data_IF_690526904382
#
_entry.id   IF_690526904382
#
_cell.length_a   1.000
_cell.length_b   1.000
_cell.length_c   1.000
_cell.angle_alpha   90.00
_cell.angle_beta   90.00
_cell.angle_gamma   90.00
#
_symmetry.space_group_name_H-M   'P 1'
#
loop_
_entity.id
_entity.type
_entity.pdbx_description
1 polymer ?
#
# COMPACT_ATOMS: atom_id res chain seq x y z
N UNK A 1 23.59 -21.62 12.76
CA UNK A 1 25.17 -20.60 12.83
C UNK A 1 25.65 -21.08 11.59
N UNK A 2 26.21 -19.60 10.48
CA UNK A 2 26.51 -19.81 9.95
C UNK A 2 28.36 -19.92 9.84
N UNK A 3 28.93 -21.45 9.72
CA UNK A 3 29.97 -21.61 10.04
C UNK A 3 31.24 -21.31 8.94
N UNK A 4 30.84 -20.02 7.87
CA UNK A 4 31.64 -19.51 7.28
C UNK A 4 31.31 -17.81 6.59
N UNK A 5 32.24 -17.43 6.47
CA UNK A 5 31.97 -15.75 6.24
C UNK A 5 31.46 -15.80 4.77
N UNK A 6 30.15 -15.10 4.82
CA UNK A 6 29.07 -15.19 3.73
C UNK A 6 29.37 -13.78 3.20
N UNK A 7 28.43 -12.61 2.66
CA UNK A 7 28.88 -11.54 1.89
C UNK A 7 29.37 -10.42 3.02
N UNK A 8 29.00 -11.08 4.15
CA UNK A 8 29.42 -10.05 5.67
C UNK A 8 30.61 -11.00 6.62
N UNK A 9 31.28 -10.16 7.40
CA UNK A 9 32.04 -11.26 8.26
C UNK A 9 31.87 -10.16 9.54
N UNK A 10 31.39 -10.71 10.75
CA UNK A 10 31.66 -10.04 12.28
C UNK A 10 33.19 -10.51 12.66
N UNK A 11 33.87 -9.08 13.05
CA UNK A 11 35.10 -9.46 13.58
C UNK A 11 34.88 -9.64 14.85
N UNK A 12 35.76 -9.73 15.23
CA UNK A 12 35.76 -9.89 17.33
C UNK A 12 35.63 -9.00 18.31
N UNK A 13 35.58 -7.68 17.36
CA UNK A 13 35.46 -6.53 18.51
C UNK A 13 34.02 -6.09 17.89
N UNK A 14 33.32 -6.78 17.25
CA UNK A 14 31.86 -6.97 17.04
C UNK A 14 31.77 -5.97 15.30
N UNK A 15 33.01 -5.45 15.03
CA UNK A 15 32.86 -4.72 13.79
C UNK A 15 32.59 -5.54 12.42
N UNK A 16 31.57 -4.85 11.59
CA UNK A 16 31.18 -5.55 10.71
C UNK A 16 31.72 -5.42 8.99
N UNK A 17 32.34 -6.01 8.58
CA UNK A 17 32.96 -6.38 7.06
C UNK A 17 32.47 -6.72 6.18
N UNK A 18 32.15 -6.10 5.04
CA UNK A 18 31.57 -6.74 3.75
C UNK A 18 32.35 -6.85 2.42
N UNK A 19 32.52 -8.25 2.11
CA UNK A 19 33.09 -8.56 1.22
C UNK A 19 33.00 -7.28 -0.16
N UNK A 20 34.39 -7.28 -0.84
CA UNK A 20 34.69 -6.59 -2.03
C UNK A 20 34.56 -7.34 -3.22
N UNK A 21 33.89 -7.37 -4.26
CA UNK A 21 33.43 -8.46 -5.43
C UNK A 21 34.60 -8.29 -6.29
N UNK A 22 35.39 -7.57 -6.79
CA UNK A 22 36.40 -7.42 -7.35
C UNK A 22 37.54 -8.51 -7.08
N UNK A 23 37.54 -8.43 -5.08
CA UNK A 23 39.23 -8.45 -4.94
C UNK A 23 39.38 -10.09 -4.40
N UNK A 24 37.78 -9.29 -3.69
CA UNK A 24 37.30 -11.17 -2.49
C UNK A 24 37.79 -10.76 -0.97
N UNK A 25 38.28 -9.63 -0.58
CA UNK A 25 38.81 -9.09 0.73
C UNK A 25 37.91 -8.10 1.31
N UNK A 26 37.52 -8.52 2.69
CA UNK A 26 37.08 -7.81 3.77
C UNK A 26 37.07 -6.88 4.31
N UNK A 27 36.44 -5.71 3.89
CA UNK A 27 36.80 -4.58 4.17
C UNK A 27 35.48 -3.55 5.34
N UNK A 28 35.90 -2.77 6.08
CA UNK A 28 34.91 -2.21 6.77
C UNK A 28 33.63 -1.61 5.71
N UNK A 29 32.26 -2.33 6.26
CA UNK A 29 31.01 -1.91 5.74
C UNK A 29 30.95 -0.22 5.51
N UNK A 30 31.13 0.48 4.09
CA UNK A 30 30.48 1.97 4.12
C UNK A 30 29.50 1.67 4.00
N UNK A 31 29.27 2.88 4.92
CA UNK A 31 27.72 3.32 4.85
C UNK A 31 26.97 4.27 3.27
N UNK A 32 26.32 3.44 2.35
CA UNK A 32 26.15 4.33 1.35
C UNK A 32 24.98 4.30 1.38
N UNK A 33 24.65 6.10 1.48
CA UNK A 33 23.33 6.96 1.54
C UNK A 33 22.99 7.21 -0.28
N UNK A 34 21.46 6.60 -0.33
CA UNK A 34 21.09 6.84 -1.72
C UNK A 34 19.75 7.91 -1.43
N UNK A 35 19.88 9.04 -2.11
CA UNK A 35 18.79 10.56 -1.99
C UNK A 35 17.14 9.63 -2.25
N UNK A 36 17.07 8.90 -3.19
CA UNK A 36 15.43 8.01 -3.05
C UNK A 36 15.05 7.73 -1.60
N UNK A 37 15.83 7.19 -1.12
CA UNK A 37 15.71 6.51 0.31
C UNK A 37 15.24 7.48 1.50
N UNK A 38 16.21 8.44 1.16
CA UNK A 38 16.23 10.05 1.99
C UNK A 38 14.61 10.55 1.67
N UNK A 39 14.49 11.26 0.36
CA UNK A 39 13.07 11.35 0.28
C UNK A 39 11.94 10.19 0.73
N UNK A 40 12.24 9.01 0.19
CA UNK A 40 11.19 7.86 0.50
C UNK A 40 10.47 8.28 1.76
N UNK A 41 11.67 7.60 2.97
CA UNK A 41 11.21 8.13 4.56
C UNK A 41 10.86 9.34 4.74
N UNK A 42 10.94 10.48 4.06
CA UNK A 42 10.33 11.98 4.47
C UNK A 42 8.74 11.38 3.93
N UNK A 43 8.35 10.72 3.61
CA UNK A 43 6.90 10.47 2.90
C UNK A 43 6.14 10.06 3.97
N UNK A 44 5.04 9.99 3.86
CA UNK A 44 4.41 8.73 4.89
C UNK A 44 3.39 7.56 4.47
N UNK A 45 2.42 8.27 2.91
CA UNK A 45 2.02 7.05 2.53
C UNK A 45 2.40 6.04 1.60
N UNK A 46 2.08 4.86 1.53
CA UNK A 46 2.96 3.47 0.96
C UNK A 46 3.30 4.50 -0.27
N UNK A 47 2.48 4.55 -1.23
CA UNK A 47 2.07 5.65 -2.71
C UNK A 47 3.26 6.59 -3.10
N UNK A 48 3.44 7.31 -2.32
CA UNK A 48 4.36 8.26 -2.48
C UNK A 48 5.98 7.90 -1.90
N UNK A 49 5.79 6.91 -1.04
CA UNK A 49 6.95 6.35 -0.84
C UNK A 49 8.20 5.30 -2.16
N UNK A 50 6.61 4.85 -2.80
CA UNK A 50 7.07 3.61 -3.84
C UNK A 50 7.31 4.99 -5.28
N UNK A 51 6.37 6.13 -5.62
CA UNK A 51 6.99 6.85 -6.29
C UNK A 51 8.28 8.17 -6.19
N UNK A 52 8.59 8.00 -4.96
CA UNK A 52 9.82 8.57 -4.14
C UNK A 52 11.26 7.68 -5.12
N UNK A 53 11.10 6.39 -4.72
CA UNK A 53 12.01 5.24 -5.10
C UNK A 53 11.86 4.94 -6.76
N UNK A 54 10.53 4.78 -7.22
CA UNK A 54 10.63 4.30 -8.48
C UNK A 54 11.04 5.56 -9.34
N UNK A 55 10.80 6.86 -9.27
CA UNK A 55 11.05 7.87 -10.71
C UNK A 55 11.89 8.81 -9.77
N UNK A 56 13.14 8.52 -8.93
CA UNK A 56 14.57 9.56 -8.28
C UNK A 56 15.39 9.34 -9.61
N UNK A 57 16.50 10.12 -9.61
CA UNK A 57 17.31 10.06 -10.66
C UNK A 57 18.84 9.34 -9.99
N UNK A 58 18.86 9.42 -8.79
CA UNK A 58 20.00 8.34 -8.15
C UNK A 58 19.82 6.88 -8.17
N UNK A 59 21.12 5.98 -8.48
CA UNK A 59 21.78 4.62 -8.42
C UNK A 59 20.77 3.90 -7.61
N UNK A 60 19.95 4.26 -6.56
CA UNK A 60 18.86 3.62 -6.02
C UNK A 60 17.74 3.30 -6.59
N UNK A 61 17.51 4.43 -7.10
CA UNK A 61 16.33 4.66 -8.01
C UNK A 61 16.33 3.63 -9.51
N UNK A 62 17.54 3.93 -9.96
CA UNK A 62 17.49 2.98 -11.02
C UNK A 62 17.09 1.42 -10.85
N UNK A 63 17.61 1.05 -9.95
CA UNK A 63 18.00 0.22 -8.96
C UNK A 63 16.41 -0.63 -8.81
N UNK A 64 15.50 0.27 -7.96
CA UNK A 64 14.43 -0.22 -7.39
C UNK A 64 13.64 0.00 -8.65
N UNK A 65 13.45 0.87 -9.18
CA UNK A 65 12.66 0.82 -10.71
C UNK A 65 12.83 -0.41 -11.45
N UNK A 66 13.99 -1.00 -12.00
CA UNK A 66 14.38 -1.82 -13.07
C UNK A 66 13.98 -3.35 -12.25
N UNK A 67 13.63 -3.62 -11.23
CA UNK A 67 13.53 -4.80 -10.08
C UNK A 67 11.80 -4.49 -10.28
N UNK A 68 11.33 -3.21 -9.89
CA UNK A 68 9.88 -3.20 -9.59
C UNK A 68 9.43 -3.35 -11.04
N UNK A 69 9.46 -3.38 -12.20
CA UNK A 69 9.16 -3.15 -13.54
C UNK A 69 9.25 -4.53 -14.25
N UNK A 70 10.40 -5.53 -13.85
CA UNK A 70 10.44 -6.56 -14.23
C UNK A 70 9.26 -7.26 -13.41
N UNK A 71 8.95 -7.25 -12.02
CA UNK A 71 8.56 -7.65 -11.00
C UNK A 71 6.74 -7.69 -11.49
N UNK A 72 6.11 -6.51 -12.09
CA UNK A 72 5.29 -5.98 -12.47
C UNK A 72 5.11 -6.65 -14.12
N UNK A 73 5.72 -6.74 -14.66
CA UNK A 73 5.73 -7.08 -16.00
C UNK A 73 5.42 -8.45 -15.96
N UNK A 74 6.05 -9.36 -14.85
CA UNK A 74 6.17 -10.62 -14.66
C UNK A 74 4.79 -11.32 -14.26
N UNK A 75 4.48 -10.47 -13.29
CA UNK A 75 3.14 -10.53 -12.64
C UNK A 75 1.70 -10.66 -13.58
N UNK A 76 1.64 -9.56 -14.66
CA UNK A 76 0.94 -9.33 -15.33
C UNK A 76 0.53 -10.24 -16.57
N UNK A 77 2.38 -11.33 -17.02
CA UNK A 77 2.14 -12.07 -17.77
C UNK A 77 1.77 -13.81 -16.91
N UNK A 78 1.80 -13.50 -15.80
CA UNK A 78 0.79 -15.11 -15.19
C UNK A 78 -0.33 -14.88 -14.98
N UNK A 79 -0.93 -14.13 -16.06
CA UNK A 79 -2.19 -14.63 -16.24
C UNK A 79 -2.57 -14.88 -17.50
N UNK A 80 -3.67 -15.56 -17.99
CA UNK A 80 -4.53 -17.03 -17.15
C UNK A 80 -3.46 -18.13 -16.67
N UNK A 81 -1.62 -17.83 -16.52
CA UNK A 81 -1.18 -19.22 -16.85
C UNK A 81 -0.91 -19.60 -15.39
N UNK A 82 -1.40 -19.05 -14.32
CA UNK A 82 -0.78 -19.39 -12.73
C UNK A 82 -1.97 -18.89 -11.99
N UNK A 83 -2.59 -17.68 -12.27
CA UNK A 83 -3.58 -16.96 -11.98
C UNK A 83 -4.77 -16.66 -12.41
N UNK A 84 -6.25 -16.33 -12.48
CA UNK A 84 -6.98 -16.37 -13.06
C UNK A 84 -7.62 -15.27 -12.92
N UNK A 85 -6.87 -14.04 -12.07
CA UNK A 85 -7.26 -12.54 -11.76
C UNK A 85 -6.04 -11.86 -10.53
N UNK A 86 -6.25 -10.10 -10.90
CA UNK A 86 -4.86 -9.38 -10.63
C UNK A 86 -4.85 -9.94 -8.63
N UNK A 87 -6.33 -10.47 -8.20
CA UNK A 87 -6.93 -9.98 -6.70
C UNK A 87 -5.78 -11.20 -6.05
N UNK A 88 -5.84 -12.61 -6.51
CA UNK A 88 -5.19 -13.72 -5.98
C UNK A 88 -3.68 -13.62 -6.10
N UNK A 89 -2.90 -13.07 -7.28
CA UNK A 89 -1.63 -12.31 -7.12
C UNK A 89 -1.58 -11.45 -6.41
N UNK A 90 -2.11 -10.35 -6.06
CA UNK A 90 -2.04 -9.68 -4.93
C UNK A 90 -1.47 -10.26 -3.64
N UNK A 91 -2.82 -10.99 -3.27
CA UNK A 91 -3.34 -11.38 -1.87
C UNK A 91 -1.75 -12.64 -1.85
N UNK A 92 -1.40 -13.28 -2.57
CA UNK A 92 -0.10 -14.10 -2.63
C UNK A 92 0.86 -13.53 -2.35
N UNK A 93 1.19 -12.18 -2.41
CA UNK A 93 2.28 -11.21 -2.21
C UNK A 93 2.19 -10.74 -1.06
N UNK A 94 1.21 -10.50 -0.49
CA UNK A 94 0.98 -9.95 0.53
C UNK A 94 0.86 -11.16 1.63
N UNK A 95 0.30 -11.98 1.65
CA UNK A 95 -0.10 -12.97 2.68
C UNK A 95 1.26 -14.27 2.69
N UNK A 96 1.89 -14.76 1.53
CA UNK A 96 2.86 -15.28 1.35
C UNK A 96 4.47 -14.53 2.02
N UNK A 97 4.38 -13.16 1.43
CA UNK A 97 5.89 -12.68 1.72
C UNK A 97 5.79 -11.30 2.35
N UNK A 98 4.55 -10.79 2.87
CA UNK A 98 4.48 -10.07 3.58
C UNK A 98 4.64 -8.74 3.09
N UNK A 99 4.19 -8.06 1.99
CA UNK A 99 4.21 -7.10 0.84
C UNK A 99 2.95 -6.32 1.83
N UNK A 100 3.20 -4.93 1.71
CA UNK A 100 2.19 -4.63 2.33
C UNK A 100 1.17 -4.13 1.17
N UNK A 101 1.31 -3.90 -0.08
CA UNK A 101 1.11 -3.81 -1.29
C UNK A 101 1.21 -5.08 -2.11
N UNK A 102 -0.02 -5.56 -3.18
CA UNK A 102 0.91 -6.73 -4.26
C UNK A 102 1.28 -6.23 -5.47
N UNK A 103 1.41 -6.58 -5.96
CA UNK A 103 2.38 -6.10 -7.68
C UNK A 103 1.37 -5.28 -8.48
N UNK A 104 -0.34 -5.59 -8.30
CA UNK A 104 -1.09 -4.64 -9.09
C UNK A 104 -1.27 -3.34 -8.10
N UNK A 105 -1.98 -3.25 -7.24
CA UNK A 105 -2.00 -2.41 -6.18
C UNK A 105 -0.65 -1.50 -6.33
N UNK A 106 0.43 -2.13 -6.06
CA UNK A 106 1.78 -1.65 -5.99
C UNK A 106 1.84 -0.32 -7.29
N UNK A 107 1.17 -0.84 -8.38
CA UNK A 107 1.64 -0.96 -9.77
C UNK A 107 0.22 0.69 -9.83
N UNK A 108 -0.56 0.35 -9.50
CA UNK A 108 -1.48 1.50 -9.39
C UNK A 108 -1.11 2.68 -8.71
N UNK A 109 -0.08 2.35 -7.57
CA UNK A 109 0.30 3.62 -6.14
C UNK A 109 1.24 4.33 -6.85
N UNK A 110 1.86 3.56 -8.46
CA UNK A 110 3.10 4.41 -8.78
C UNK A 110 2.88 4.98 -10.11
N UNK A 111 1.53 4.51 -10.63
CA UNK A 111 0.57 5.07 -11.87
C UNK A 111 0.69 4.45 -13.20
N UNK A 112 -0.27 3.42 -13.36
CA UNK A 112 -0.38 2.13 -14.17
C UNK A 112 -0.12 3.16 -15.75
N UNK A 113 -0.45 4.17 -16.16
CA UNK A 113 0.09 4.59 -17.50
C UNK A 113 1.41 5.52 -17.37
N UNK A 114 1.92 6.03 -16.49
CA UNK A 114 3.04 7.00 -16.46
C UNK A 114 4.48 5.50 -16.34
N UNK A 115 4.10 4.88 -15.89
CA UNK A 115 5.11 3.33 -15.67
C UNK A 115 5.24 2.64 -16.89
N UNK A 116 4.31 2.07 -17.48
CA UNK A 116 3.80 1.65 -18.90
C UNK A 116 4.71 2.70 -20.21
N UNK A 117 4.32 3.97 -20.01
CA UNK A 117 4.92 4.52 -20.69
C UNK A 117 6.50 4.81 -20.32
N UNK A 118 7.11 4.95 -19.17
CA UNK A 118 8.33 4.61 -19.30
C UNK A 118 9.16 3.37 -19.24
N UNK A 119 8.32 2.25 -18.90
CA UNK A 119 8.50 0.86 -19.77
C UNK A 119 8.42 0.60 -21.56
N UNK A 120 8.02 1.42 -22.00
CA UNK A 120 8.10 1.54 -23.16
C UNK A 120 8.75 1.79 -23.83
N UNK A 121 9.36 2.91 -23.20
CA UNK A 121 10.54 4.02 -23.66
C UNK A 121 11.70 3.58 -23.38
N UNK A 122 12.04 2.67 -22.26
CA UNK A 122 13.13 1.59 -22.06
C UNK A 122 13.51 0.37 -22.98
N UNK A 123 12.65 0.33 -23.67
CA UNK A 123 12.30 -0.79 -24.74
C UNK A 123 11.60 -2.56 -23.65
N UNK A 124 11.06 -1.71 -22.67
CA UNK A 124 10.58 -3.60 -21.91
C UNK A 124 9.04 -4.13 -22.41
N UNK A 125 8.92 -4.99 -22.64
CA UNK A 125 7.85 -5.46 -23.20
C UNK A 125 7.03 -5.47 -22.25
N UNK A 126 5.34 -4.27 -22.23
CA UNK A 126 4.26 -4.41 -21.24
C UNK A 126 3.62 -5.75 -22.01
N UNK A 127 2.82 -6.43 -21.22
CA UNK A 127 1.82 -7.60 -21.86
C UNK A 127 0.51 -6.59 -22.28
N UNK A 128 -0.11 -6.97 -22.91
CA UNK A 128 -0.96 -6.62 -23.99
C UNK A 128 -2.30 -5.66 -23.54
N UNK A 129 -2.98 -6.93 -22.65
CA UNK A 129 -4.02 -6.68 -21.77
C UNK A 129 -3.82 -5.61 -20.90
N UNK A 130 -3.12 -5.12 -20.30
CA UNK A 130 -2.72 -3.80 -19.77
C UNK A 130 -2.80 -2.61 -20.51
N UNK A 131 -2.35 -2.80 -21.67
CA UNK A 131 -2.34 -1.66 -23.10
C UNK A 131 -3.62 -1.46 -23.46
N UNK A 132 -4.49 -2.61 -23.46
CA UNK A 132 -6.03 -2.49 -23.94
C UNK A 132 -6.51 -2.09 -22.58
N UNK A 133 -6.05 -2.66 -21.52
CA UNK A 133 -6.87 -1.80 -20.43
C UNK A 133 -7.12 0.04 -20.34
N UNK A 134 -5.62 0.42 -20.38
CA UNK A 134 -5.39 1.43 -20.95
C UNK A 134 -6.34 2.49 -22.00
N UNK A 135 -6.02 1.83 -23.21
CA UNK A 135 -6.58 2.20 -24.52
C UNK A 135 -8.69 1.95 -24.45
N UNK A 136 -8.57 1.28 -23.12
CA UNK A 136 -10.16 1.69 -22.71
C UNK A 136 -10.71 2.47 -21.90
N UNK A 137 -9.25 3.06 -21.34
CA UNK A 137 -9.47 4.20 -20.42
C UNK A 137 -9.59 4.33 -19.41
N UNK A 138 -9.66 2.62 -18.78
CA UNK A 138 -9.34 3.00 -17.15
C UNK A 138 -7.72 2.95 -17.15
N UNK A 139 -7.65 3.78 -16.06
CA UNK A 139 -6.22 3.91 -15.53
C UNK A 139 -5.46 3.16 -14.24
N UNK A 140 -6.54 2.51 -13.70
CA UNK A 140 -6.23 2.01 -12.69
C UNK A 140 -6.51 0.39 -12.54
N UNK A 141 -5.74 -0.68 -11.85
CA UNK A 141 -6.36 -1.84 -11.75
C UNK A 141 -7.65 -2.05 -11.00
N UNK A 142 -7.21 -1.61 -9.81
CA UNK A 142 -8.56 -1.57 -8.97
C UNK A 142 -9.76 -0.21 -8.47
N UNK A 143 -10.25 -0.06 -8.48
CA UNK A 143 -11.81 1.11 -8.12
C UNK A 143 -12.23 0.25 -6.71
N UNK A 144 -12.60 2.05 -6.37
CA UNK A 144 -13.09 1.59 -4.99
C UNK A 144 -14.28 3.07 -5.29
N UNK A 145 -15.23 2.52 -5.71
CA UNK A 145 -16.51 3.86 -5.57
C UNK A 145 -17.75 3.34 -4.60
N UNK A 146 -18.23 4.01 -4.08
CA UNK A 146 -19.93 3.76 -3.80
C UNK A 146 -19.82 2.67 -2.91
N UNK A 147 -19.06 2.00 -1.93
CA UNK A 147 -18.91 1.39 -1.09
C UNK A 147 -18.86 -0.07 -1.62
N UNK A 148 -18.21 -0.33 -3.09
CA UNK A 148 -18.05 -1.09 -3.95
C UNK A 148 -16.33 -0.83 -4.45
N UNK A 149 -15.83 -2.18 -4.16
CA UNK A 149 -14.00 -2.54 -4.92
C UNK A 149 -14.58 -3.18 -6.08
N UNK A 150 -13.83 -2.72 -7.21
CA UNK A 150 -14.27 -3.86 -8.27
C UNK A 150 -11.82 -3.61 -8.79
N UNK A 151 -11.89 -4.71 -9.19
CA UNK A 151 -10.70 -4.89 -9.83
C UNK A 151 -10.88 -5.28 -11.66
N UNK A 152 -9.70 -5.07 -12.46
CA UNK A 152 -9.75 -5.15 -13.78
C UNK A 152 -9.71 -6.65 -14.54
N UNK A 153 -10.50 -7.42 -14.92
CA UNK A 153 -10.54 -9.05 -15.05
C UNK A 153 -9.81 -8.74 -16.53
N UNK A 154 -8.58 -9.38 -16.78
CA UNK A 154 -7.65 -9.48 -18.08
C UNK A 154 -8.33 -10.28 -18.97
N UNK A 155 -9.12 -11.35 -18.47
CA UNK A 155 -9.81 -11.71 -19.90
C UNK A 155 -11.24 -11.84 -20.15
N UNK A 156 -12.12 -11.14 -19.49
CA UNK A 156 -13.50 -10.28 -19.47
C UNK A 156 -13.33 -8.79 -20.28
N UNK A 157 -12.48 -8.53 -19.80
CA UNK A 157 -12.27 -7.21 -20.23
C UNK A 157 -13.42 -5.99 -20.03
N UNK A 158 -13.50 -6.32 -18.85
CA UNK A 158 -14.31 -5.75 -17.63
C UNK A 158 -13.79 -5.31 -16.46
N UNK A 159 -14.55 -4.48 -15.70
CA UNK A 159 -14.19 -4.52 -14.08
C UNK A 159 -15.34 -5.60 -13.28
N UNK A 160 -14.87 -6.32 -12.66
CA UNK A 160 -15.09 -7.49 -11.96
C UNK A 160 -15.61 -6.94 -10.18
N UNK A 161 -16.39 -7.21 -9.58
CA UNK A 161 -16.58 -6.78 -8.11
C UNK A 161 -15.61 -7.66 -7.41
N UNK A 162 -15.26 -6.97 -6.56
CA UNK A 162 -14.37 -7.93 -5.63
C UNK A 162 -15.65 -8.30 -4.15
N UNK A 163 -15.87 -9.34 -4.13
CA UNK A 163 -16.72 -9.58 -3.17
C UNK A 163 -16.19 -9.87 -1.36
N UNK A 164 -16.95 -9.12 -0.65
CA UNK A 164 -16.58 -9.07 0.83
C UNK A 164 -17.36 -10.53 1.42
N UNK A 165 -16.20 -10.71 2.31
CA UNK A 165 -17.07 -11.51 3.31
C UNK A 165 -18.00 -11.02 4.13
N UNK A 166 -19.31 -11.44 4.39
CA UNK A 166 -20.55 -10.62 5.29
C UNK A 166 -20.09 -10.46 6.36
N UNK A 167 -18.99 -11.20 7.09
CA UNK A 167 -18.85 -11.16 8.48
C UNK A 167 -17.34 -10.30 8.39
N UNK A 168 -17.18 -9.13 7.99
CA UNK A 168 -16.01 -8.51 7.93
C UNK A 168 -16.43 -7.47 7.24
N UNK A 169 -16.12 -6.39 7.76
CA UNK A 169 -15.98 -4.28 7.90
C UNK A 169 -15.36 -4.08 7.12
N UNK A 170 -15.65 -3.77 5.97
CA UNK A 170 -13.84 -3.04 5.36
C UNK A 170 -14.56 -1.57 5.69
N UNK A 171 -13.89 -1.02 6.49
CA UNK A 171 -14.30 0.54 6.87
C UNK A 171 -13.78 1.72 5.47
N UNK A 172 -12.63 1.14 5.12
CA UNK A 172 -12.55 2.16 4.17
C UNK A 172 -13.70 2.00 2.73
N UNK A 173 -14.33 0.56 2.57
CA UNK A 173 -15.24 0.53 1.44
C UNK A 173 -16.57 1.13 2.32
N UNK A 174 -16.51 0.90 3.30
CA UNK A 174 -17.57 2.06 3.98
C UNK A 174 -17.92 3.26 3.38
N UNK A 175 -17.12 4.31 4.63
CA UNK A 175 -16.84 5.01 4.03
C UNK A 175 -17.21 5.57 2.33
N UNK A 176 -16.52 5.27 1.55
CA UNK A 176 -16.50 5.11 0.06
C UNK A 176 -18.17 5.53 -0.22
N UNK A 177 -19.01 5.00 0.60
CA UNK A 177 -20.94 4.62 0.31
C UNK A 177 -21.05 6.62 0.79
N UNK A 178 -20.29 7.16 1.48
CA UNK A 178 -20.60 8.43 2.26
C UNK A 178 -21.23 8.20 3.24
N UNK A 179 -21.06 7.14 4.12
CA UNK A 179 -21.45 6.76 5.38
C UNK A 179 -20.38 7.66 6.74
N UNK A 180 -19.94 8.61 6.17
CA UNK A 180 -18.88 9.25 7.47
C UNK A 180 -20.09 10.57 7.50
N UNK A 181 -20.06 10.87 8.94
CA UNK A 181 -21.13 11.68 9.40
C UNK A 181 -20.37 13.10 9.64
N UNK A 182 -19.18 13.04 10.39
CA UNK A 182 -18.20 13.99 10.48
C UNK A 182 -17.08 13.82 10.43
N UNK A 183 -16.25 14.30 10.46
CA UNK A 183 -14.78 14.55 9.48
C UNK A 183 -14.10 15.41 10.54
N UNK A 184 -13.01 15.43 10.64
CA UNK A 184 -11.82 16.00 11.36
C UNK A 184 -10.61 15.85 11.16
N UNK A 185 -9.48 16.29 11.52
CA UNK A 185 -8.01 16.28 11.27
C UNK A 185 -7.67 14.95 11.76
N UNK A 186 -7.85 14.19 12.67
CA UNK A 186 -7.71 12.95 13.37
C UNK A 186 -8.85 11.70 14.00
N UNK A 187 -9.30 12.39 13.65
CA UNK A 187 -10.80 11.74 13.71
C UNK A 187 -12.10 12.01 13.29
N UNK A 188 -12.71 10.51 13.27
CA UNK A 188 -14.29 10.75 12.38
C UNK A 188 -14.89 10.05 12.72
N UNK A 189 -16.38 10.74 12.50
CA UNK A 189 -17.65 9.66 13.20
C UNK A 189 -18.72 8.72 11.72
N UNK A 190 -18.17 7.60 11.82
CA UNK A 190 -18.96 6.90 10.93
C UNK A 190 -20.51 6.12 11.12
N UNK A 191 -21.27 6.01 10.31
CA UNK A 191 -22.47 5.51 10.68
C UNK A 191 -21.97 3.88 10.41
N UNK A 192 -22.41 2.86 10.73
CA UNK A 192 -22.33 1.60 10.43
C UNK A 192 -23.35 0.54 10.04
N UNK A 193 -24.79 1.03 10.51
CA UNK A 193 -25.93 0.53 10.23
C UNK A 193 -26.31 0.34 11.20
N UNK A 194 -27.64 -0.21 11.25
CA UNK A 194 -28.48 -0.81 12.45
C UNK A 194 -27.86 0.37 14.09
N UNK A 195 -28.01 1.29 13.93
CA UNK A 195 -27.65 2.45 14.69
C UNK A 195 -26.64 2.07 15.70
N UNK A 196 -25.63 1.90 14.96
CA UNK A 196 -24.42 1.43 15.49
C UNK A 196 -23.08 2.72 14.93
N UNK A 197 -22.88 3.26 15.91
CA UNK A 197 -21.71 4.40 15.17
C UNK A 197 -20.37 3.76 15.24
N UNK A 198 -19.50 4.31 14.54
CA UNK A 198 -17.83 4.28 14.69
C UNK A 198 -17.26 5.40 14.82
N UNK A 199 -16.52 5.72 15.92
CA UNK A 199 -15.34 7.12 16.14
C UNK A 199 -14.16 6.20 15.65
N UNK A 200 -13.93 6.51 13.84
CA UNK A 200 -12.60 6.16 13.64
C UNK A 200 -11.64 7.39 14.21
N UNK A 201 -10.15 7.09 14.71
CA UNK A 201 -9.41 7.96 15.33
C UNK A 201 -8.10 7.66 14.31
N UNK A 202 -7.65 8.70 13.04
CA UNK A 202 -6.88 8.80 11.87
C UNK A 202 -5.75 9.79 12.27
N UNK A 203 -4.82 10.37 11.38
CA UNK A 203 -4.06 11.51 11.47
C UNK A 203 -3.94 11.28 9.78
N UNK A 204 -4.35 12.77 9.87
CA UNK A 204 -3.52 12.95 8.26
C UNK A 204 -2.27 13.59 8.23
N UNK A 205 -1.37 14.05 9.17
CA UNK A 205 -0.33 14.51 9.51
C UNK A 205 0.41 13.38 9.44
N UNK A 206 0.45 12.27 10.60
CA UNK A 206 0.96 11.11 10.81
C UNK A 206 0.05 9.85 10.96
N UNK A 207 -0.38 9.41 10.29
CA UNK A 207 -1.35 8.17 9.64
C UNK A 207 -0.88 6.66 10.49
N UNK A 208 0.60 6.92 10.70
CA UNK A 208 0.79 5.65 11.45
C UNK A 208 0.92 5.90 13.25
N UNK A 209 0.83 6.71 13.45
CA UNK A 209 0.71 7.29 14.87
C UNK A 209 -0.23 7.13 15.94
N UNK A 210 -1.64 7.50 15.02
CA UNK A 210 -2.98 7.49 15.53
C UNK A 210 -3.14 8.22 17.11
N UNK A 211 -2.68 9.69 16.92
CA UNK A 211 -2.64 10.53 18.10
C UNK A 211 -3.93 10.52 18.75
N UNK A 212 -3.83 10.28 20.38
CA UNK A 212 -4.92 10.77 20.87
C UNK A 212 -5.26 11.75 21.20
N UNK A 213 -5.72 13.02 20.97
CA UNK A 213 -5.96 14.20 20.75
C UNK A 213 -7.18 14.99 21.03
N UNK A 214 -7.31 16.80 20.97
CA UNK A 214 -8.82 17.11 21.22
C UNK A 214 -9.62 16.62 20.30
N UNK A 215 -9.34 16.74 18.93
CA UNK A 215 -10.25 16.04 18.20
C UNK A 215 -11.12 14.95 17.99
N UNK A 216 -9.82 13.48 18.74
CA UNK A 216 -10.87 12.61 18.68
C UNK A 216 -12.00 12.52 20.26
N UNK A 217 -11.36 13.56 21.07
CA UNK A 217 -12.70 13.70 21.94
C UNK A 217 -13.72 14.45 22.01
N UNK A 218 -13.86 14.80 20.84
CA UNK A 218 -14.73 15.77 20.17
C UNK A 218 -15.44 15.01 19.33
N UNK A 219 -15.23 14.18 19.03
CA UNK A 219 -16.05 13.11 18.14
C UNK A 219 -16.65 12.04 19.02
N UNK A 220 -15.78 11.70 19.75
CA UNK A 220 -16.63 10.96 20.62
C UNK A 220 -18.09 11.73 21.40
N UNK A 221 -17.55 12.92 22.01
CA UNK A 221 -18.87 13.72 22.43
C UNK A 221 -19.96 14.21 21.25
N UNK A 222 -19.35 14.30 19.78
CA UNK A 222 -20.21 14.60 18.85
C UNK A 222 -21.22 12.83 18.83
N UNK A 223 -20.64 11.84 18.88
CA UNK A 223 -21.22 10.23 18.87
C UNK A 223 -22.24 10.58 19.82
N UNK A 224 -21.83 10.98 21.00
CA UNK A 224 -22.69 10.44 22.50
C UNK A 224 -23.71 11.21 22.42
N UNK A 225 -23.68 12.48 22.01
CA UNK A 225 -24.74 13.41 21.77
C UNK A 225 -25.90 12.96 20.67
N UNK A 226 -25.60 12.71 19.62
CA UNK A 226 -26.53 11.25 18.50
C UNK A 226 -27.10 10.09 19.22
N UNK A 227 -26.41 9.62 20.22
CA UNK A 227 -26.57 8.64 20.81
C UNK A 227 -27.77 8.83 21.86
N UNK A 228 -27.59 10.18 22.64
CA UNK A 228 -28.58 10.80 23.84
C UNK A 228 -29.63 11.37 23.25
N UNK A 229 -29.46 11.64 21.82
CA UNK A 229 -30.93 12.22 21.27
C UNK A 229 -32.04 10.92 20.51
N UNK A 230 -31.33 9.91 20.70
CA UNK A 230 -32.10 8.76 20.52
C UNK A 230 -32.22 8.34 19.25
N UNK A 231 -31.04 8.84 17.74
CA UNK A 231 -30.75 8.28 16.71
C UNK A 231 -29.85 7.31 16.50
N UNK A 232 -28.77 6.72 17.41
CA UNK A 232 -28.39 5.63 17.56
C UNK A 232 -28.07 4.68 18.98
N UNK A 233 -28.39 3.62 19.12
CA UNK A 233 -27.97 2.88 20.29
C UNK A 233 -26.49 2.59 20.49
N UNK A 234 -25.93 2.67 19.89
CA UNK A 234 -24.21 2.27 20.75
C UNK A 234 -23.52 2.83 19.52
N UNK A 235 -21.91 3.25 20.46
CA UNK A 235 -20.70 3.52 19.37
C UNK A 235 -19.42 2.20 19.23
N UNK A 236 -18.69 2.39 18.58
CA UNK A 236 -17.26 1.62 18.47
C UNK A 236 -16.52 2.07 18.26
N UNK A 237 -15.20 2.54 19.13
CA UNK A 237 -14.05 3.39 19.35
C UNK A 237 -12.91 2.34 18.20
N UNK A 238 -12.74 2.45 17.28
CA UNK A 238 -11.74 1.96 16.34
C UNK A 238 -10.92 2.34 14.90
N UNK A 239 -9.82 1.43 14.41
CA UNK A 239 -9.96 1.89 13.24
C UNK A 239 -9.19 0.52 12.28
N UNK A 240 -8.91 0.53 11.18
CA UNK A 240 -8.11 -0.51 10.43
C UNK A 240 -6.92 -0.21 10.16
N UNK A 241 -5.91 0.86 10.78
CA UNK A 241 -4.54 0.90 10.55
C UNK A 241 -3.34 -0.41 11.64
N UNK A 242 -2.73 -0.05 11.53
CA UNK A 242 -1.84 -1.21 11.52
C UNK A 242 -1.50 -1.27 13.33
N UNK A 243 -1.35 0.08 13.81
CA UNK A 243 -1.31 -0.07 15.29
C UNK A 243 -2.58 1.23 16.01
N UNK A 244 -2.72 0.51 16.99
CA UNK A 244 -3.59 1.34 17.95
C UNK A 244 -3.75 2.81 18.21
N UNK A 245 -2.69 3.58 18.77
CA UNK A 245 -1.86 4.35 18.85
C UNK A 245 -1.01 4.13 18.90
N UNK A 246 -0.07 5.34 18.81
CA UNK A 246 1.36 5.41 19.67
C UNK A 246 1.64 6.50 20.47
N UNK A 247 2.31 6.01 21.67
CA UNK A 247 2.86 7.03 22.61
C UNK A 247 2.17 7.81 22.69
#
# INVERSE_FOLDING_TARGET
QKTKAGFYKKNEDRSIHSVDFKTGEYSPMGLVRFDCFRIAKDRQKLADKMIALCYGDDRGSKFVWEVTARSLIYSANRIPEISDDIVNIDNALKWGYAWEAGPFEGWDAIGVRRSVDRMQSEGKKVPAWVLEMLEAGRETFYCTENGVRTYWCPMGKHPVIIEQNPKVLNLVLHKSAGNTLKRDLSASVNDLGDGVLNVEFHSILQPTLHPIDSSYVEMINYAIDLIEKGDYRAMVLGHQGANFSAG
#
